data_IF_475916823739
#
_entry.id   IF_475916823739
#
_cell.length_a   1.000
_cell.length_b   1.000
_cell.length_c   1.000
_cell.angle_alpha   90.00
_cell.angle_beta   90.00
_cell.angle_gamma   90.00
#
_symmetry.space_group_name_H-M   'P 1'
#
loop_
_entity.id
_entity.type
_entity.pdbx_description
1 polymer ?
#
# COMPACT_ATOMS: atom_id res chain seq x y z
N UNK A 1 -32.42 -26.93 6.57
CA UNK A 1 -31.21 -25.63 6.56
C UNK A 1 -31.39 -24.72 7.53
N UNK A 2 -31.01 -24.47 8.55
CA UNK A 2 -31.33 -23.87 10.00
C UNK A 2 -31.47 -22.22 9.55
N UNK A 3 -32.65 -21.29 9.83
CA UNK A 3 -32.66 -20.07 9.19
C UNK A 3 -30.83 -19.71 10.18
N UNK A 4 -30.51 -18.59 9.41
CA UNK A 4 -29.21 -17.90 10.18
C UNK A 4 -29.81 -16.87 11.35
N UNK A 5 -29.04 -17.04 12.21
CA UNK A 5 -28.95 -16.33 13.63
C UNK A 5 -29.49 -14.77 13.29
N UNK A 6 -30.07 -13.60 13.74
CA UNK A 6 -30.21 -12.39 13.52
C UNK A 6 -28.56 -11.87 14.32
N UNK A 7 -28.08 -12.37 14.66
CA UNK A 7 -26.48 -11.79 15.02
C UNK A 7 -25.86 -12.01 13.76
N UNK A 8 -25.91 -13.30 13.08
CA UNK A 8 -25.24 -13.86 11.59
C UNK A 8 -25.99 -12.83 10.08
N UNK A 9 -27.21 -12.65 10.45
CA UNK A 9 -27.24 -11.19 9.93
C UNK A 9 -26.71 -10.23 9.87
N UNK A 10 -26.53 -9.61 11.13
CA UNK A 10 -26.14 -8.35 11.13
C UNK A 10 -24.63 -8.48 10.98
N UNK A 11 -24.06 -9.22 11.57
CA UNK A 11 -22.33 -9.27 10.71
C UNK A 11 -22.81 -8.93 9.11
N UNK A 12 -23.41 -9.53 8.44
CA UNK A 12 -23.52 -9.84 7.09
C UNK A 12 -23.69 -8.58 6.33
N UNK A 13 -24.51 -7.93 7.25
CA UNK A 13 -25.05 -6.36 6.20
C UNK A 13 -23.60 -5.65 6.91
N UNK A 14 -23.11 -5.95 8.11
CA UNK A 14 -21.53 -4.81 8.20
C UNK A 14 -20.70 -5.09 6.92
N UNK A 15 -20.45 -6.78 6.62
CA UNK A 15 -19.67 -6.74 4.99
C UNK A 15 -20.58 -6.26 4.09
N UNK A 16 -21.40 -5.83 3.94
CA UNK A 16 -22.48 -5.54 2.55
C UNK A 16 -21.69 -4.39 2.72
N UNK A 17 -22.16 -3.31 3.34
CA UNK A 17 -21.80 -1.86 3.61
C UNK A 17 -20.56 -1.65 4.76
N UNK A 18 -18.91 -2.07 4.69
CA UNK A 18 -18.02 -2.22 5.96
C UNK A 18 -18.04 -0.39 6.12
N UNK A 19 -18.03 0.49 5.16
CA UNK A 19 -17.85 1.78 5.49
C UNK A 19 -19.00 2.61 6.02
N UNK A 20 -20.12 2.15 6.56
CA UNK A 20 -21.24 2.31 7.37
C UNK A 20 -21.39 2.00 8.64
N UNK A 21 -21.85 3.12 9.29
CA UNK A 21 -21.72 2.85 10.82
C UNK A 21 -23.23 2.32 11.42
N UNK A 22 -23.98 2.52 10.59
CA UNK A 22 -25.10 1.93 10.91
C UNK A 22 -25.95 0.24 11.38
N UNK A 23 -25.28 -0.42 10.20
CA UNK A 23 -25.27 -1.76 10.52
C UNK A 23 -24.18 -2.69 11.49
N UNK A 24 -23.17 -1.34 11.72
CA UNK A 24 -22.56 -1.70 13.46
C UNK A 24 -22.77 -1.37 14.28
N UNK A 25 -23.78 -0.26 14.38
CA UNK A 25 -24.75 -0.33 15.56
C UNK A 25 -25.75 -0.81 16.07
N UNK A 26 -26.11 -1.37 14.63
CA UNK A 26 -27.47 -2.64 14.78
C UNK A 26 -26.52 -3.67 15.27
N UNK A 27 -25.34 -3.97 14.94
CA UNK A 27 -24.65 -5.63 15.51
C UNK A 27 -24.08 -5.15 16.88
N UNK A 28 -23.86 -4.29 16.93
CA UNK A 28 -23.15 -3.72 18.57
C UNK A 28 -24.69 -3.98 19.52
N UNK A 29 -26.01 -3.45 19.42
CA UNK A 29 -26.93 -3.61 20.21
C UNK A 29 -27.44 -4.75 20.33
N UNK A 30 -27.25 -5.83 19.39
CA UNK A 30 -27.67 -7.29 18.90
C UNK A 30 -26.53 -8.04 19.71
N UNK A 31 -25.45 -7.29 19.68
CA UNK A 31 -24.17 -8.24 20.45
C UNK A 31 -24.67 -8.53 22.28
N UNK A 32 -24.90 -7.24 22.51
CA UNK A 32 -24.91 -6.56 23.96
C UNK A 32 -26.29 -7.35 24.69
N UNK A 33 -27.49 -7.42 23.74
CA UNK A 33 -28.46 -8.43 24.33
C UNK A 33 -28.46 -9.80 24.31
N UNK A 34 -27.07 -10.09 23.89
CA UNK A 34 -26.75 -11.40 23.47
C UNK A 34 -25.74 -11.31 24.30
N UNK A 35 -25.27 -10.36 25.78
CA UNK A 35 -24.59 -10.89 26.71
C UNK A 35 -22.72 -10.40 26.06
N UNK A 36 -22.50 -10.69 24.37
CA UNK A 36 -21.55 -10.66 23.66
C UNK A 36 -20.86 -9.46 24.00
N UNK A 37 -19.49 -9.27 24.92
CA UNK A 37 -18.31 -7.96 24.88
C UNK A 37 -18.05 -7.48 23.69
N UNK A 38 -18.31 -8.12 22.92
CA UNK A 38 -18.01 -7.32 21.38
C UNK A 38 -19.00 -6.12 21.01
N UNK A 39 -20.27 -6.22 21.33
CA UNK A 39 -21.17 -5.43 21.61
C UNK A 39 -20.62 -4.11 22.02
N UNK A 40 -20.09 -4.22 23.10
CA UNK A 40 -19.61 -2.67 23.99
C UNK A 40 -18.21 -2.01 23.12
N UNK A 41 -17.59 -2.95 22.76
CA UNK A 41 -16.45 -2.76 21.65
C UNK A 41 -16.39 -2.27 20.66
N UNK A 42 -17.68 -2.42 19.60
CA UNK A 42 -18.15 -1.80 18.21
C UNK A 42 -18.32 -0.97 18.84
N UNK A 43 -19.64 -0.61 19.82
CA UNK A 43 -20.30 1.07 20.45
C UNK A 43 -19.61 2.14 20.84
N UNK A 44 -18.54 1.35 21.66
CA UNK A 44 -17.30 2.56 21.85
C UNK A 44 -16.39 2.55 20.82
N UNK A 45 -15.93 1.79 19.91
CA UNK A 45 -15.74 2.27 18.89
C UNK A 45 -15.90 3.08 17.90
N UNK A 46 -17.42 3.47 17.58
CA UNK A 46 -18.21 4.17 17.16
C UNK A 46 -18.57 5.14 17.48
N UNK A 47 -18.44 5.78 19.17
CA UNK A 47 -18.39 7.20 19.59
C UNK A 47 -17.32 7.59 18.77
N UNK A 48 -18.04 9.33 17.93
CA UNK A 48 -16.73 10.17 17.65
C UNK A 48 -15.30 10.28 18.70
N UNK A 49 -16.18 10.78 20.02
CA UNK A 49 -14.63 11.14 20.92
C UNK A 49 -15.22 10.22 22.17
N UNK A 50 -14.26 9.49 22.85
CA UNK A 50 -14.26 8.67 23.92
C UNK A 50 -13.25 9.12 25.09
N UNK A 51 -13.82 9.35 26.56
CA UNK A 51 -13.25 9.97 27.24
C UNK A 51 -11.82 8.83 27.66
N UNK A 52 -10.98 8.98 28.52
CA UNK A 52 -9.98 8.67 29.52
C UNK A 52 -10.65 6.91 29.73
N UNK A 53 -11.57 6.67 30.22
CA UNK A 53 -12.18 5.78 30.78
C UNK A 53 -12.80 4.71 29.80
N UNK A 54 -13.44 5.46 28.95
CA UNK A 54 -13.90 4.89 27.39
C UNK A 54 -12.73 4.45 26.85
N UNK A 55 -11.82 4.90 26.80
CA UNK A 55 -10.49 4.24 25.49
C UNK A 55 -9.89 3.00 26.26
N UNK A 56 -9.70 3.32 27.65
CA UNK A 56 -9.07 1.96 28.36
C UNK A 56 -9.65 0.86 28.41
N UNK A 57 -11.77 0.87 28.50
CA UNK A 57 -12.32 -0.03 28.27
C UNK A 57 -12.14 -0.95 26.96
N UNK A 58 -12.41 0.26 25.96
CA UNK A 58 -11.88 0.20 24.86
C UNK A 58 -10.44 -1.09 24.45
N UNK A 59 -9.44 -0.39 25.08
CA UNK A 59 -8.15 -1.46 25.02
C UNK A 59 -8.25 -2.56 26.05
N UNK A 60 -8.67 -2.48 27.13
CA UNK A 60 -9.14 -3.74 28.08
C UNK A 60 -9.87 -4.75 27.26
N UNK A 61 -11.30 -4.74 26.62
CA UNK A 61 -11.72 -5.52 26.22
C UNK A 61 -11.23 -6.51 24.76
N UNK A 62 -10.83 -5.51 23.80
CA UNK A 62 -9.90 -5.83 22.57
C UNK A 62 -8.47 -6.43 23.04
N UNK A 63 -7.73 -6.25 24.20
CA UNK A 63 -6.78 -6.88 24.84
C UNK A 63 -7.10 -8.93 25.28
N UNK A 64 -8.62 -8.42 25.98
CA UNK A 64 -9.17 -10.20 26.56
C UNK A 64 -9.39 -10.85 25.36
N UNK A 65 -10.42 -10.14 24.36
CA UNK A 65 -10.98 -11.09 23.58
C UNK A 65 -10.98 -10.99 21.76
N UNK A 66 -9.72 -10.52 21.45
CA UNK A 66 -9.09 -9.40 20.30
C UNK A 66 -9.07 -11.17 19.79
N UNK A 67 -8.44 -11.86 20.00
CA UNK A 67 -8.06 -13.48 19.67
C UNK A 67 -9.07 -14.08 19.30
N UNK A 68 -9.71 -14.27 20.36
CA UNK A 68 -11.49 -14.80 19.63
C UNK A 68 -12.14 -14.12 18.50
N UNK A 69 -12.47 -12.57 18.49
CA UNK A 69 -13.27 -11.90 17.71
C UNK A 69 -12.39 -11.98 16.27
N UNK A 70 -10.87 -12.19 16.38
CA UNK A 70 -10.55 -12.62 15.03
C UNK A 70 -10.44 -13.76 14.19
N UNK A 71 -11.38 -14.81 14.83
CA UNK A 71 -11.44 -16.22 14.47
C UNK A 71 -11.89 -16.59 12.65
N UNK A 72 -13.01 -15.91 12.08
CA UNK A 72 -12.89 -15.49 10.65
C UNK A 72 -11.72 -15.73 10.30
N UNK A 73 -10.77 -14.47 10.39
CA UNK A 73 -9.38 -14.16 9.95
C UNK A 73 -8.41 -14.49 10.36
N UNK A 74 -8.45 -15.37 11.74
CA UNK A 74 -6.95 -15.52 12.40
C UNK A 74 -5.86 -16.51 11.53
N UNK A 75 -6.37 -17.39 10.66
CA UNK A 75 -5.95 -18.61 9.83
C UNK A 75 -5.27 -17.51 8.38
N UNK A 76 -5.98 -16.58 7.72
CA UNK A 76 -5.34 -15.17 6.93
C UNK A 76 -5.15 -14.35 7.22
N UNK A 77 -4.72 -13.70 8.39
CA UNK A 77 -3.68 -12.74 8.57
C UNK A 77 -2.86 -13.10 9.73
N UNK A 78 -1.74 -12.29 9.82
CA UNK A 78 -0.63 -12.52 11.05
C UNK A 78 -1.60 -11.48 12.08
N UNK A 79 -1.72 -12.52 12.98
CA UNK A 79 -2.53 -11.63 14.59
C UNK A 79 -2.00 -10.19 14.95
N UNK A 80 -0.54 -10.08 14.88
CA UNK A 80 -0.19 -8.86 15.33
C UNK A 80 -0.03 -8.20 14.80
N UNK A 81 0.01 -7.65 13.68
CA UNK A 81 -0.54 -6.77 12.20
C UNK A 81 -1.64 -5.94 12.33
N UNK A 82 -2.48 -6.95 12.56
CA UNK A 82 -3.68 -6.47 13.31
C UNK A 82 -3.91 -5.33 13.80
N UNK A 83 -4.59 -4.21 13.03
CA UNK A 83 -5.46 -2.77 13.09
C UNK A 83 -6.58 -2.71 13.28
N UNK A 84 -7.20 -2.69 14.34
CA UNK A 84 -8.76 -2.47 14.47
C UNK A 84 -9.33 -1.01 14.32
N UNK A 85 -10.00 -0.49 13.99
CA UNK A 85 -11.12 0.55 14.04
C UNK A 85 -12.68 0.17 13.82
N UNK A 86 -13.42 0.79 14.36
CA UNK A 86 -14.88 1.03 14.54
C UNK A 86 -14.96 -0.51 14.92
N UNK A 87 -14.98 -1.24 15.74
CA UNK A 87 -15.02 -2.19 16.28
C UNK A 87 -14.65 -3.94 15.06
N UNK A 88 -13.84 -3.61 13.78
CA UNK A 88 -13.45 -4.41 13.29
C UNK A 88 -11.74 -4.37 12.62
N UNK A 89 -11.54 -5.23 12.45
CA UNK A 89 -9.85 -5.57 11.38
C UNK A 89 -9.89 -4.41 10.14
N UNK A 90 -9.53 -3.56 10.22
CA UNK A 90 -9.29 -2.42 9.20
C UNK A 90 -7.90 -2.89 8.49
N UNK A 91 -6.64 -2.70 9.19
CA UNK A 91 -5.95 -3.36 8.28
C UNK A 91 -4.51 -4.73 8.70
N UNK A 92 -3.93 -5.41 8.24
CA UNK A 92 -3.22 -6.58 8.47
C UNK A 92 -2.20 -7.02 7.36
N UNK A 93 -1.31 -7.88 8.10
CA UNK A 93 -0.60 -8.68 7.00
C UNK A 93 -1.46 -9.76 6.70
N UNK A 94 -1.11 -10.46 5.18
CA UNK A 94 -1.29 -11.63 5.05
C UNK A 94 -0.59 -12.95 5.47
N UNK A 95 -1.12 -13.65 6.22
CA UNK A 95 0.06 -15.09 6.80
C UNK A 95 -0.02 -16.08 5.90
N UNK A 96 1.33 -16.18 6.54
CA UNK A 96 2.04 -17.56 5.63
C UNK A 96 1.63 -18.70 6.12
N UNK A 97 0.56 -19.68 5.32
CA UNK A 97 0.04 -20.99 5.91
C UNK A 97 0.29 -22.20 4.92
N UNK A 98 0.43 -23.30 5.66
CA UNK A 98 0.51 -24.23 4.19
C UNK A 98 -1.01 -23.99 3.09
N UNK A 99 -1.13 -24.56 1.81
CA UNK A 99 -1.66 -24.37 0.62
C UNK A 99 -3.30 -24.98 0.96
N UNK A 100 -3.17 -26.23 1.86
CA UNK A 100 -4.81 -26.59 1.75
C UNK A 100 -5.46 -25.30 3.15
N UNK A 101 -4.88 -24.52 4.24
CA UNK A 101 -5.22 -23.57 4.82
C UNK A 101 -5.53 -22.45 4.59
N UNK A 102 -5.02 -22.13 3.13
CA UNK A 102 -4.80 -20.54 2.23
C UNK A 102 -6.26 -20.62 1.24
N UNK A 103 -6.70 -21.54 0.79
CA UNK A 103 -7.92 -22.01 -0.13
C UNK A 103 -8.80 -21.79 0.43
N UNK A 104 -9.11 -21.86 1.96
CA UNK A 104 -9.77 -21.84 2.64
C UNK A 104 -10.25 -20.45 3.28
N UNK A 105 -9.00 -19.76 2.66
CA UNK A 105 -9.08 -18.24 3.14
C UNK A 105 -9.87 -17.48 2.01
N UNK A 106 -10.40 -17.93 0.94
CA UNK A 106 -10.83 -17.33 0.00
C UNK A 106 -12.06 -16.70 0.10
N UNK A 107 -12.74 -16.06 0.20
CA UNK A 107 -14.06 -15.50 0.01
C UNK A 107 -14.91 -15.24 1.28
N UNK A 108 -13.95 -15.62 2.55
CA UNK A 108 -14.33 -14.98 3.46
C UNK A 108 -14.66 -13.98 3.73
N UNK A 109 -16.21 -13.49 4.58
CA UNK A 109 -16.66 -12.70 4.42
C UNK A 109 -16.14 -11.39 5.39
N UNK A 110 -15.73 -11.56 5.89
CA UNK A 110 -15.27 -10.58 7.03
C UNK A 110 -13.41 -10.04 6.46
N UNK A 111 -13.20 -9.92 5.24
CA UNK A 111 -11.95 -9.74 4.58
C UNK A 111 -12.62 -8.41 3.87
N UNK A 112 -13.80 -8.01 4.19
CA UNK A 112 -14.84 -6.63 3.19
C UNK A 112 -14.46 -5.67 4.35
N UNK A 113 -14.08 -5.85 5.72
CA UNK A 113 -13.24 -4.49 6.69
C UNK A 113 -11.94 -4.18 6.47
N UNK A 114 -11.43 -5.13 5.41
CA UNK A 114 -10.13 -4.62 5.02
C UNK A 114 -10.07 -3.34 4.39
N UNK A 115 -9.43 -2.19 5.00
CA UNK A 115 -8.72 -1.05 3.98
C UNK A 115 -7.61 -1.12 3.99
N UNK A 116 -6.86 -1.47 4.06
CA UNK A 116 -5.29 -1.85 3.99
C UNK A 116 -5.02 -3.23 4.12
N UNK A 117 -4.24 -3.88 2.90
CA UNK A 117 -3.71 -5.19 3.05
C UNK A 117 -1.93 -5.16 2.73
N UNK A 118 -1.14 -5.74 3.62
CA UNK A 118 0.23 -6.20 3.32
C UNK A 118 0.28 -7.57 2.98
N UNK A 119 0.62 -8.09 1.84
CA UNK A 119 0.89 -9.85 1.01
C UNK A 119 2.08 -10.39 1.61
N UNK A 120 2.77 -9.57 2.92
CA UNK A 120 3.83 -10.27 3.58
C UNK A 120 5.09 -9.78 2.15
N UNK A 121 6.38 -10.59 3.03
CA UNK A 121 7.82 -11.34 1.69
C UNK A 121 7.13 -11.77 1.32
N UNK A 122 7.90 -12.09 -0.05
CA UNK A 122 7.89 -13.23 -1.22
C UNK A 122 8.97 -14.39 -0.70
N UNK A 123 9.73 -14.47 0.11
CA UNK A 123 10.72 -15.36 0.43
C UNK A 123 9.63 -16.48 1.64
N UNK A 124 8.41 -16.25 1.66
CA UNK A 124 7.70 -17.35 1.96
C UNK A 124 6.39 -18.13 1.24
N UNK A 125 6.89 -18.22 -0.19
CA UNK A 125 6.56 -19.22 -0.76
C UNK A 125 4.97 -19.00 -1.48
N UNK A 126 4.33 -17.93 -1.68
CA UNK A 126 3.14 -18.25 -2.20
C UNK A 126 3.00 -18.13 -3.99
N UNK A 127 2.25 -18.74 -4.28
CA UNK A 127 2.01 -19.22 -5.44
C UNK A 127 1.15 -17.74 -5.92
N UNK A 128 1.44 -17.19 -7.50
CA UNK A 128 1.04 -16.03 -7.93
C UNK A 128 -0.34 -16.21 -8.51
N UNK A 129 -0.49 -17.60 -8.85
CA UNK A 129 -2.26 -17.85 -9.44
C UNK A 129 -3.16 -17.94 -8.07
N UNK A 130 -2.24 -18.36 -6.84
CA UNK A 130 -3.42 -18.36 -5.82
C UNK A 130 -3.60 -17.29 -5.36
N UNK A 131 -2.19 -16.66 -5.38
CA UNK A 131 -2.05 -14.57 -4.55
C UNK A 131 -3.43 -14.10 -5.89
N UNK A 132 -3.76 -14.19 -6.66
CA UNK A 132 -4.50 -13.82 -7.82
C UNK A 132 -5.72 -14.21 -7.69
N UNK A 133 -6.30 -15.20 -7.31
CA UNK A 133 -7.15 -16.01 -7.04
C UNK A 133 -7.70 -15.44 -5.75
N UNK A 134 -6.88 -15.46 -4.80
CA UNK A 134 -7.25 -14.80 -3.47
C UNK A 134 -7.34 -13.42 -3.45
N UNK A 135 -7.17 -12.36 -3.89
CA UNK A 135 -7.46 -10.94 -4.38
C UNK A 135 -8.76 -10.85 -5.07
N UNK A 136 -8.90 -11.39 -6.21
CA UNK A 136 -9.43 -11.35 -7.02
C UNK A 136 -11.22 -12.11 -6.77
N UNK A 137 -11.03 -13.06 -6.18
CA UNK A 137 -12.06 -14.07 -5.68
C UNK A 137 -12.85 -13.69 -4.20
N UNK A 138 -11.74 -12.98 -3.35
CA UNK A 138 -12.23 -12.57 -2.17
C UNK A 138 -13.23 -10.90 -1.91
N UNK A 139 -13.81 -10.66 -1.11
CA UNK A 139 -14.29 -9.62 -0.84
C UNK A 139 -13.88 -8.45 -0.30
N UNK A 140 -12.45 -7.81 -0.85
CA UNK A 140 -11.40 -7.02 -0.30
C UNK A 140 -11.32 -5.93 -1.43
N UNK A 141 -12.67 -5.42 -2.04
CA UNK A 141 -13.03 -4.11 -3.20
C UNK A 141 -13.25 -2.88 -2.09
N UNK A 142 -12.79 -3.00 -0.81
CA UNK A 142 -12.79 -2.01 0.03
C UNK A 142 -11.47 -1.44 0.39
N UNK A 143 -10.14 -2.42 0.11
CA UNK A 143 -8.79 -2.24 -0.34
C UNK A 143 -8.87 -0.75 -0.69
N UNK A 144 -8.23 0.21 0.44
CA UNK A 144 -7.60 1.49 -0.12
C UNK A 144 -5.99 1.61 0.05
N UNK A 145 -5.34 0.41 0.68
CA UNK A 145 -3.90 0.24 0.18
C UNK A 145 -3.87 -1.66 0.91
N UNK A 146 -2.87 -1.85 -0.53
CA UNK A 146 -2.20 -2.76 -0.69
C UNK A 146 -0.94 -2.54 -1.34
N UNK A 147 -0.52 -3.45 -0.58
CA UNK A 147 1.38 -3.41 -0.39
C UNK A 147 2.27 -4.55 -0.50
N UNK A 148 2.98 -4.56 -0.92
CA UNK A 148 3.72 -6.45 -0.99
C UNK A 148 3.23 -7.11 -2.76
N UNK A 149 2.91 -6.18 -3.34
CA UNK A 149 2.26 -6.63 -4.43
C UNK A 149 3.02 -7.23 -5.75
N UNK A 150 2.94 -8.47 -6.41
CA UNK A 150 3.66 -8.81 -7.11
C UNK A 150 3.45 -8.16 -8.57
N UNK A 151 4.38 -7.45 -9.13
CA UNK A 151 4.11 -6.86 -10.62
C UNK A 151 3.43 -7.50 -11.31
N UNK A 152 3.69 -8.62 -11.57
CA UNK A 152 2.45 -9.57 -12.53
C UNK A 152 1.01 -9.95 -11.93
N UNK A 153 0.73 -9.33 -10.96
CA UNK A 153 -0.76 -9.43 -10.53
C UNK A 153 -0.98 -8.00 -11.17
N UNK A 154 -0.75 -7.08 -11.16
CA UNK A 154 -0.85 -5.52 -11.37
C UNK A 154 -1.92 -5.87 -13.06
N UNK A 155 -1.34 -6.31 -14.29
CA UNK A 155 -2.37 -6.83 -14.88
C UNK A 155 -3.73 -7.05 -14.91
N UNK A 156 -4.55 -7.81 -14.03
CA UNK A 156 -4.92 -8.43 -13.05
C UNK A 156 -6.19 -7.48 -12.45
N UNK A 157 -5.22 -7.17 -11.74
CA UNK A 157 -5.78 -5.86 -10.36
C UNK A 157 -6.30 -4.98 -11.55
N UNK A 158 -5.65 -4.03 -12.72
CA UNK A 158 -6.31 -2.73 -13.45
C UNK A 158 -7.18 -3.38 -14.62
N UNK A 159 -7.49 -4.65 -14.92
CA UNK A 159 -8.66 -5.48 -15.72
C UNK A 159 -9.86 -5.63 -14.71
N UNK A 160 -9.62 -5.53 -13.60
CA UNK A 160 -10.97 -6.15 -12.32
C UNK A 160 -12.58 -5.57 -13.13
N UNK A 161 -13.15 -5.85 -12.78
CA UNK A 161 -14.26 -5.59 -12.64
C UNK A 161 -15.27 -6.11 -11.44
N UNK A 162 -15.98 -5.90 -10.36
CA UNK A 162 -16.09 -4.36 -9.94
C UNK A 162 -14.68 -3.80 -9.50
N UNK A 163 -14.54 -2.06 -10.05
CA UNK A 163 -13.18 -1.78 -9.87
C UNK A 163 -12.80 -1.62 -8.60
N UNK A 164 -11.87 -1.58 -8.18
CA UNK A 164 -10.99 -1.29 -6.89
C UNK A 164 -11.01 0.13 -6.09
N UNK A 165 -11.00 0.21 -4.96
CA UNK A 165 -11.45 1.37 -4.00
C UNK A 165 -9.73 1.99 -3.56
N UNK A 166 -8.84 1.08 -4.48
CA UNK A 166 -7.57 1.12 -4.48
C UNK A 166 -7.21 2.51 -4.52
N UNK A 167 -6.32 3.56 -3.23
CA UNK A 167 -5.76 4.64 -3.44
C UNK A 167 -4.07 4.48 -3.63
N UNK A 168 -3.86 3.78 -2.90
CA UNK A 168 -2.24 3.24 -3.03
C UNK A 168 -2.15 1.78 -2.84
N UNK A 169 -1.20 1.75 -3.81
CA UNK A 169 -0.81 0.57 -4.35
C UNK A 169 1.20 0.44 -4.67
N UNK A 170 1.34 -0.42 -3.43
CA UNK A 170 2.75 -1.01 -3.65
C UNK A 170 3.42 -2.42 -4.37
N UNK A 171 3.82 -2.26 -5.38
CA UNK A 171 4.12 -3.36 -6.29
C UNK A 171 5.52 -3.63 -6.15
N UNK A 172 5.82 -4.91 -5.40
CA UNK A 172 7.56 -5.21 -5.57
C UNK A 172 7.41 -6.35 -6.85
N UNK A 173 8.58 -5.69 -7.47
CA UNK A 173 9.19 -6.53 -8.64
C UNK A 173 10.45 -7.60 -7.61
N UNK A 174 10.25 -9.19 -8.15
CA UNK A 174 10.54 -9.88 -7.93
C UNK A 174 11.04 -11.15 -9.15
N UNK A 175 12.25 -10.96 -9.88
CA UNK A 175 12.67 -12.37 -10.56
C UNK A 175 12.73 -12.27 -12.04
N UNK A 176 13.93 -12.16 -12.18
CA UNK A 176 15.07 -12.16 -14.02
C UNK A 176 13.96 -10.80 -14.67
N UNK A 177 15.22 -10.01 -15.55
CA UNK A 177 14.91 -8.90 -16.06
C UNK A 177 13.69 -9.01 -16.73
N UNK A 178 12.83 -7.78 -16.88
CA UNK A 178 11.47 -7.89 -17.16
C UNK A 178 11.37 -8.79 -18.55
N UNK A 179 10.82 -9.68 -19.52
CA UNK A 179 10.58 -9.77 -20.64
C UNK A 179 10.00 -8.52 -21.36
N UNK A 180 10.16 -8.34 -22.74
CA UNK A 180 9.43 -7.53 -22.79
C UNK A 180 8.40 -7.13 -22.95
N UNK A 181 7.74 -8.30 -22.91
CA UNK A 181 6.05 -8.74 -22.37
C UNK A 181 5.35 -7.79 -21.34
N UNK A 182 6.30 -8.20 -20.08
CA UNK A 182 5.78 -7.52 -18.96
C UNK A 182 5.17 -6.26 -18.96
N UNK A 183 6.32 -5.19 -19.44
CA UNK A 183 6.13 -3.57 -19.67
C UNK A 183 4.89 -3.68 -20.92
N UNK A 184 4.39 -4.05 -22.09
CA UNK A 184 3.63 -3.82 -22.76
C UNK A 184 2.23 -4.66 -22.18
N UNK A 185 2.26 -5.50 -20.82
CA UNK A 185 1.00 -5.86 -20.19
C UNK A 185 0.67 -5.02 -19.45
N UNK A 186 1.83 -4.44 -18.55
CA UNK A 186 1.43 -3.11 -17.22
C UNK A 186 0.70 -1.87 -18.22
N UNK A 187 1.34 -1.80 -19.81
CA UNK A 187 1.36 -0.98 -20.06
C UNK A 187 -0.68 -0.74 -20.71
N UNK A 188 -0.46 -2.03 -21.45
CA UNK A 188 -2.24 -2.65 -21.71
C UNK A 188 -2.90 -2.47 -20.61
N UNK A 189 -2.74 -3.42 -19.64
CA UNK A 189 -3.46 -3.03 -18.16
C UNK A 189 -3.75 -1.41 -18.03
N UNK A 190 -2.99 -0.39 -17.72
CA UNK A 190 -2.82 0.62 -17.68
C UNK A 190 -3.83 1.45 -18.64
N UNK A 191 -3.65 1.19 -19.48
CA UNK A 191 -4.48 1.77 -20.74
C UNK A 191 -6.11 1.66 -20.44
N UNK A 192 -6.19 0.69 -20.85
CA UNK A 192 -7.56 -0.27 -19.74
C UNK A 192 -8.28 0.30 -18.67
N UNK A 193 -7.90 1.04 -17.99
CA UNK A 193 -8.35 1.65 -16.73
C UNK A 193 -9.47 1.31 -16.14
N UNK A 194 -9.96 0.18 -16.22
CA UNK A 194 -11.10 -0.80 -15.79
C UNK A 194 -11.25 -0.64 -14.14
N UNK A 195 -10.07 -1.08 -13.62
CA UNK A 195 -9.99 -1.55 -12.81
C UNK A 195 -9.60 -0.51 -11.46
N UNK A 196 -9.07 0.57 -11.49
CA UNK A 196 -7.80 1.54 -10.46
C UNK A 196 -8.50 2.63 -11.00
N UNK A 197 -9.63 3.20 -10.56
CA UNK A 197 -9.92 4.26 -11.03
C UNK A 197 -9.41 5.49 -9.89
N UNK A 198 -9.47 4.82 -8.44
CA UNK A 198 -9.19 6.11 -6.97
C UNK A 198 -7.85 5.48 -7.07
N UNK A 199 -6.79 5.43 -8.02
CA UNK A 199 -5.13 4.99 -7.60
C UNK A 199 -4.41 6.84 -7.47
N UNK A 200 -4.09 6.77 -6.74
CA UNK A 200 -3.42 8.47 -6.46
C UNK A 200 -1.56 8.04 -6.13
N UNK A 201 -1.45 6.94 -5.48
CA UNK A 201 0.01 6.61 -4.70
C UNK A 201 0.36 5.19 -5.70
N UNK A 202 1.48 5.51 -6.33
CA UNK A 202 2.03 3.99 -6.73
C UNK A 202 3.51 3.90 -6.47
N UNK A 203 4.05 2.61 -6.16
CA UNK A 203 5.51 1.93 -6.06
C UNK A 203 5.87 1.20 -6.63
N UNK A 204 6.89 1.37 -7.55
CA UNK A 204 6.97 -0.17 -8.47
C UNK A 204 8.91 -0.30 -8.37
N UNK A 205 8.90 -0.82 -6.90
CA UNK A 205 10.19 -1.41 -6.50
C UNK A 205 10.37 -2.14 -7.60
N UNK A 206 12.27 -1.81 -7.79
CA UNK A 206 12.94 -3.09 -8.78
C UNK A 206 14.10 -2.93 -8.37
N UNK A 207 14.73 -4.37 -8.43
CA UNK A 207 16.19 -4.67 -7.86
C UNK A 207 16.96 -4.86 -9.28
N UNK A 208 16.81 -3.97 -10.49
CA UNK A 208 17.71 -4.11 -11.36
C UNK A 208 17.94 -2.58 -12.17
N UNK A 209 19.42 -2.49 -13.00
CA UNK A 209 19.25 -1.21 -13.34
C UNK A 209 17.95 -0.96 -15.19
N UNK A 210 18.10 0.04 -15.28
CA UNK A 210 17.41 0.65 -16.34
C UNK A 210 15.70 1.32 -15.85
N UNK A 211 15.33 1.69 -15.21
CA UNK A 211 13.96 2.54 -15.07
C UNK A 211 13.85 3.57 -15.57
N UNK A 212 14.66 4.27 -16.30
CA UNK A 212 14.61 5.22 -16.73
C UNK A 212 13.18 5.74 -17.92
N UNK A 213 12.80 6.99 -17.88
CA UNK A 213 11.53 7.40 -18.03
C UNK A 213 10.85 7.17 -19.65
N UNK A 214 11.61 6.53 -20.41
CA UNK A 214 11.54 5.58 -21.44
C UNK A 214 10.59 4.59 -21.47
N UNK A 215 10.63 4.00 -20.32
CA UNK A 215 9.79 2.52 -19.97
C UNK A 215 8.18 3.57 -19.48
N UNK A 216 7.85 4.63 -19.21
CA UNK A 216 6.86 5.16 -18.74
C UNK A 216 6.27 6.14 -19.58
N UNK A 217 5.95 6.19 -20.83
CA UNK A 217 5.42 7.17 -21.33
C UNK A 217 3.72 7.47 -21.02
N UNK A 218 3.49 6.29 -20.72
CA UNK A 218 2.09 5.90 -20.56
C UNK A 218 1.62 7.05 -19.00
N UNK A 219 2.76 7.08 -18.30
CA UNK A 219 2.37 8.36 -17.36
C UNK A 219 1.79 9.63 -18.38
N UNK A 220 2.39 9.77 -19.06
CA UNK A 220 1.69 11.05 -20.03
C UNK A 220 0.27 11.04 -20.84
N UNK A 221 0.76 9.88 -21.08
CA UNK A 221 -0.44 9.30 -22.38
C UNK A 221 -1.78 8.79 -21.57
N UNK A 222 -1.97 8.05 -20.74
CA UNK A 222 -3.12 7.57 -19.89
C UNK A 222 -3.98 7.94 -19.50
N UNK A 223 -4.92 8.05 -18.97
CA UNK A 223 -6.05 8.72 -17.95
C UNK A 223 -5.59 7.99 -16.62
N UNK A 224 -4.93 7.18 -16.52
CA UNK A 224 -4.58 6.29 -15.09
C UNK A 224 -3.21 7.36 -14.71
N UNK A 225 -1.58 7.65 -15.64
CA UNK A 225 -1.21 8.54 -15.38
C UNK A 225 -1.31 9.59 -14.47
N UNK A 226 -2.23 10.15 -15.66
CA UNK A 226 -2.70 11.73 -15.07
C UNK A 226 -4.20 11.28 -14.22
N UNK A 227 -4.13 10.75 -13.38
CA UNK A 227 -4.88 10.53 -12.33
C UNK A 227 -4.00 10.12 -10.88
N UNK A 228 -2.25 10.11 -11.25
CA UNK A 228 -1.73 9.50 -10.42
C UNK A 228 -1.36 10.78 -9.51
N UNK A 229 -0.62 10.97 -8.56
CA UNK A 229 -0.14 11.91 -7.60
C UNK A 229 1.11 11.98 -7.33
N UNK A 230 1.39 10.64 -6.90
CA UNK A 230 2.86 9.95 -6.30
C UNK A 230 3.09 8.67 -6.73
N UNK A 231 4.27 8.80 -7.28
CA UNK A 231 5.29 7.44 -8.00
C UNK A 231 6.45 7.23 -7.32
N UNK A 232 6.51 6.22 -6.71
CA UNK A 232 7.85 5.94 -6.13
C UNK A 232 8.65 4.78 -6.79
N UNK A 233 9.55 4.83 -7.27
CA UNK A 233 10.44 3.45 -8.15
C UNK A 233 11.86 3.75 -7.46
N UNK A 234 12.73 2.33 -8.28
CA UNK A 234 13.93 2.41 -7.49
C UNK A 234 14.57 2.61 -8.85
N UNK A 235 15.34 3.59 -8.84
CA UNK A 235 16.29 3.97 -10.01
C UNK A 235 17.72 3.89 -9.61
N UNK A 236 18.87 4.39 -10.73
CA UNK A 236 19.85 4.69 -10.50
C UNK A 236 20.32 6.12 -10.83
N UNK A 237 20.99 6.43 -9.87
CA UNK A 237 21.09 7.80 -9.38
C UNK A 237 21.20 8.94 -10.51
N UNK A 238 22.14 8.52 -12.28
CA UNK A 238 22.63 8.68 -13.27
C UNK A 238 21.15 8.58 -14.18
N UNK A 239 20.04 8.20 -13.40
CA UNK A 239 18.74 8.11 -14.34
C UNK A 239 17.84 9.45 -13.76
N UNK A 240 18.60 10.14 -12.89
CA UNK A 240 17.38 11.21 -12.05
C UNK A 240 17.78 12.37 -13.28
N UNK A 241 18.81 13.03 -14.08
CA UNK A 241 18.63 13.78 -14.68
C UNK A 241 17.39 13.77 -16.04
N UNK A 242 17.60 12.42 -16.31
CA UNK A 242 16.93 12.01 -17.82
C UNK A 242 15.44 11.95 -17.08
N UNK A 243 14.95 11.55 -16.07
CA UNK A 243 13.83 11.76 -15.49
C UNK A 243 13.53 12.86 -15.14
N UNK A 244 14.26 14.05 -14.37
CA UNK A 244 13.69 15.56 -14.40
C UNK A 244 13.40 15.81 -15.88
N UNK A 245 13.99 16.20 -16.95
CA UNK A 245 13.82 16.03 -18.20
C UNK A 245 12.75 15.54 -18.68
N UNK A 246 12.21 14.36 -18.50
CA UNK A 246 11.19 13.71 -19.01
C UNK A 246 9.82 14.33 -17.81
N UNK A 247 9.80 14.80 -17.02
CA UNK A 247 8.86 15.11 -15.96
C UNK A 247 8.77 16.83 -16.52
N UNK A 248 9.73 17.74 -16.48
CA UNK A 248 9.52 18.84 -17.23
C UNK A 248 8.81 18.84 -18.32
N UNK A 249 9.15 18.15 -19.19
CA UNK A 249 8.49 17.69 -20.98
C UNK A 249 7.35 17.39 -20.80
N UNK A 250 6.62 16.46 -19.67
CA UNK A 250 5.69 15.98 -19.61
C UNK A 250 4.67 17.25 -19.20
N UNK A 251 5.25 18.46 -18.20
CA UNK A 251 4.36 19.15 -17.56
C UNK A 251 3.61 19.18 -17.22
N UNK A 252 2.11 19.52 -17.43
CA UNK A 252 0.54 19.84 -17.19
C UNK A 252 0.13 18.31 -17.62
N UNK A 253 0.97 17.24 -18.67
CA UNK A 253 0.15 16.14 -18.70
C UNK A 253 0.14 15.44 -17.78
N UNK A 254 0.74 15.24 -16.85
CA UNK A 254 0.98 14.61 -15.55
C UNK A 254 0.54 15.60 -14.48
N UNK A 255 -0.39 14.82 -13.50
CA UNK A 255 -0.21 15.11 -11.97
C UNK A 255 0.24 14.57 -11.24
N UNK A 256 1.03 13.74 -11.51
CA UNK A 256 2.41 14.04 -10.35
C UNK A 256 2.72 15.31 -9.49
N UNK A 257 2.77 15.22 -8.02
CA UNK A 257 3.63 15.64 -7.48
C UNK A 257 4.77 15.34 -6.69
N UNK A 258 4.76 14.89 -6.66
CA UNK A 258 6.13 13.98 -6.37
C UNK A 258 6.49 12.30 -7.21
N UNK A 259 7.65 12.69 -7.36
CA UNK A 259 8.44 11.46 -8.03
C UNK A 259 9.62 10.77 -6.99
N UNK A 260 9.52 9.74 -5.95
CA UNK A 260 10.82 9.63 -5.24
C UNK A 260 11.49 8.27 -5.73
N UNK A 261 13.03 8.57 -5.80
CA UNK A 261 13.47 7.53 -6.61
C UNK A 261 13.88 6.87 -5.02
N UNK A 262 13.93 5.57 -4.36
CA UNK A 262 14.63 4.66 -3.58
C UNK A 262 16.21 4.20 -4.93
N UNK A 263 16.82 3.95 -3.67
CA UNK A 263 18.17 3.48 -4.14
C UNK A 263 18.51 2.24 -3.50
N UNK A 264 18.25 0.85 -4.13
CA UNK A 264 18.41 -0.19 -3.17
C UNK A 264 19.87 -0.84 -3.56
N UNK A 265 20.35 -1.55 -1.87
CA UNK A 265 22.34 -1.90 -2.43
C UNK A 265 21.93 -3.00 -3.23
N UNK A 266 23.20 -3.66 -3.78
CA UNK A 266 23.27 -5.22 -4.50
C UNK A 266 23.77 -6.21 -3.32
N UNK A 267 23.54 -5.64 -2.24
CA UNK A 267 23.20 -6.70 -1.09
C UNK A 267 21.75 -6.89 -0.83
N UNK A 268 20.76 -6.31 -1.38
CA UNK A 268 19.65 -6.55 -1.63
C UNK A 268 18.98 -5.48 -0.13
N UNK A 269 19.84 -4.65 0.90
CA UNK A 269 19.75 -4.11 1.51
C UNK A 269 18.91 -3.09 1.28
N UNK A 270 17.83 -2.59 1.72
CA UNK A 270 16.89 -0.74 1.52
C UNK A 270 18.08 -0.14 1.91
N UNK A 271 18.66 0.47 1.67
CA UNK A 271 19.48 1.90 2.09
C UNK A 271 18.14 2.66 2.02
N UNK A 272 17.75 3.32 2.81
CA UNK A 272 17.07 4.73 3.41
C UNK A 272 17.13 6.29 2.57
N UNK A 273 18.03 5.58 1.51
CA UNK A 273 18.60 6.44 0.68
C UNK A 273 17.50 6.93 -0.14
N UNK A 274 16.39 8.09 -0.31
CA UNK A 274 15.62 8.06 -1.29
C UNK A 274 15.97 9.73 -1.64
N UNK A 275 15.47 10.58 -3.13
CA UNK A 275 15.83 11.57 -3.74
C UNK A 275 14.41 11.86 -3.82
N UNK A 276 13.41 13.14 -3.95
CA UNK A 276 12.39 13.00 -4.19
C UNK A 276 12.07 14.53 -5.34
N UNK A 277 11.94 14.17 -6.33
CA UNK A 277 11.56 15.58 -7.38
C UNK A 277 10.25 16.02 -6.89
N UNK A 278 9.46 17.02 -6.38
CA UNK A 278 8.59 17.98 -6.07
C UNK A 278 7.95 18.98 -6.88
N UNK A 279 6.71 18.43 -7.47
CA UNK A 279 6.16 19.89 -8.21
C UNK A 279 5.75 21.12 -7.16
N UNK A 280 6.37 22.31 -8.02
CA UNK A 280 6.14 23.51 -7.54
C UNK A 280 5.08 24.38 -8.57
N UNK A 281 5.13 25.15 -8.39
CA UNK A 281 4.26 26.19 -8.83
C UNK A 281 4.54 26.55 -10.20
N UNK A 282 6.54 26.14 -10.64
CA UNK A 282 6.94 26.13 -11.48
C UNK A 282 7.37 24.60 -12.33
N UNK A 283 6.92 24.10 -11.92
CA UNK A 283 7.35 22.51 -12.29
C UNK A 283 8.43 22.00 -11.20
N UNK A 284 8.93 20.44 -11.66
CA UNK A 284 9.53 20.14 -10.84
C UNK A 284 10.67 20.92 -10.49
N UNK A 285 10.87 21.69 -9.57
CA UNK A 285 11.98 22.45 -9.53
C UNK A 285 12.54 22.60 -7.90
N UNK A 286 11.66 21.39 -7.19
CA UNK A 286 12.20 21.39 -5.93
C UNK A 286 12.65 20.08 -5.65
N UNK A 287 13.46 19.66 -4.99
CA UNK A 287 14.60 18.39 -4.31
C UNK A 287 14.10 18.22 -2.80
N UNK A 288 14.05 17.03 -2.63
CA UNK A 288 13.69 16.73 -1.50
C UNK A 288 14.33 15.13 -0.92
N UNK A 289 15.29 14.81 -0.05
CA UNK A 289 15.78 13.04 0.35
C UNK A 289 15.85 13.05 1.44
N UNK A 290 16.64 11.82 1.40
CA UNK A 290 17.45 11.55 2.73
C UNK A 290 18.94 10.58 1.53
N UNK A 291 19.72 11.06 2.07
CA UNK A 291 20.66 10.57 1.72
C UNK A 291 21.83 10.04 3.17
N UNK A 292 22.20 9.19 2.98
CA UNK A 292 23.19 8.26 4.49
C UNK A 292 22.09 7.37 4.57
N UNK A 293 23.56 5.79 5.23
CA UNK A 293 23.02 4.77 5.21
C UNK A 293 22.26 4.99 6.60
N UNK A 294 21.12 4.63 6.80
CA UNK A 294 20.49 4.34 8.04
C UNK A 294 20.90 3.00 8.72
N UNK A 295 21.66 2.89 9.50
CA UNK A 295 22.45 1.38 9.95
C UNK A 295 21.19 0.71 10.51
N UNK A 296 21.29 -0.62 10.40
CA UNK A 296 19.79 -1.46 10.26
C UNK A 296 20.57 -1.87 12.38
N UNK A 297 20.27 -1.44 12.91
CA UNK A 297 20.51 -1.57 14.47
C UNK A 297 19.23 -0.32 15.35
N UNK A 298 19.23 -0.81 16.31
CA UNK A 298 18.37 -0.17 17.68
C UNK A 298 18.88 1.48 17.67
N UNK A 299 17.92 2.35 18.54
CA UNK A 299 17.37 3.25 18.07
C UNK A 299 18.76 4.65 19.17
N UNK A 300 19.61 3.69 19.92
CA UNK A 300 20.53 4.28 20.60
C UNK A 300 22.43 4.76 20.33
N UNK A 301 22.65 4.11 19.53
CA UNK A 301 24.28 5.09 18.64
C UNK A 301 23.63 4.94 17.04
N UNK A 302 22.97 5.78 16.15
CA UNK A 302 22.77 6.54 15.02
C UNK A 302 24.53 7.11 15.44
N UNK A 303 25.75 6.91 14.52
CA UNK A 303 26.32 7.61 13.60
C UNK A 303 25.89 8.18 11.90
N UNK A 304 24.96 8.89 11.98
CA UNK A 304 24.61 9.54 10.84
C UNK A 304 26.33 10.21 9.91
N UNK A 305 26.99 9.31 9.37
CA UNK A 305 28.23 9.64 8.53
C UNK A 305 27.77 9.20 7.42
N UNK A 306 27.35 10.29 6.48
CA UNK A 306 27.36 10.20 5.35
C UNK A 306 28.32 10.45 4.26
N UNK A 307 28.63 8.90 3.20
CA UNK A 307 30.00 9.20 2.82
C UNK A 307 29.95 10.71 2.04
N UNK A 308 31.61 10.82 1.99
CA UNK A 308 31.23 11.97 1.21
C UNK A 308 31.48 12.14 -0.24
N UNK A 309 31.56 10.82 -0.73
CA UNK A 309 31.31 10.26 -2.37
C UNK A 309 29.94 10.23 -2.74
N UNK A 310 29.06 10.18 -1.42
CA UNK A 310 27.33 10.19 -1.90
C UNK A 310 27.45 11.62 -1.56
N UNK A 311 27.57 12.47 -1.23
CA UNK A 311 27.51 14.11 -1.16
C UNK A 311 27.62 14.43 -2.39
N UNK A 312 29.04 13.88 -2.85
CA UNK A 312 29.64 14.37 -4.16
C UNK A 312 28.53 14.09 -5.19
N UNK A 313 28.25 12.89 -5.74
CA UNK A 313 27.71 12.30 -6.66
C UNK A 313 25.68 13.32 -6.09
N UNK A 314 25.73 13.62 -5.32
CA UNK A 314 24.50 14.46 -5.07
C UNK A 314 25.00 15.83 -5.98
N UNK A 315 25.91 16.35 -5.40
CA UNK A 315 26.01 17.76 -5.96
C UNK A 315 26.40 17.91 -7.60
N UNK A 316 26.96 16.76 -7.84
CA UNK A 316 26.99 16.15 -9.44
C UNK A 316 26.08 16.45 -10.12
N UNK A 317 24.47 15.63 -9.45
CA UNK A 317 23.12 15.23 -10.52
C UNK A 317 22.61 16.80 -9.93
N UNK A 318 22.70 17.72 -8.71
CA UNK A 318 21.62 18.88 -8.70
C UNK A 318 22.28 19.86 -9.95
N UNK A 319 24.03 19.78 -10.11
CA UNK A 319 24.59 20.60 -10.90
C UNK A 319 23.80 20.30 -12.77
N UNK A 320 23.47 19.20 -12.54
CA UNK A 320 22.89 18.60 -14.11
C UNK A 320 21.71 19.05 -14.44
N UNK A 321 20.72 19.13 -13.41
CA UNK A 321 19.26 19.45 -12.68
C UNK A 321 19.16 21.15 -13.40
N UNK A 322 18.64 22.03 -14.41
CA UNK A 322 18.59 23.01 -15.09
C UNK A 322 17.08 23.67 -13.76
N UNK A 323 17.53 25.03 -13.89
CA UNK A 323 15.76 25.33 -13.03
C UNK A 323 15.52 25.03 -11.80
N UNK A 324 16.60 24.09 -10.93
CA UNK A 324 15.91 23.76 -9.27
C UNK A 324 16.16 25.25 -8.55
N UNK A 325 15.11 25.48 -7.73
CA UNK A 325 15.05 26.78 -6.72
C UNK A 325 16.32 26.18 -5.72
N UNK A 326 17.25 26.91 -5.68
CA UNK A 326 18.42 26.87 -4.83
C UNK A 326 17.79 26.72 -3.45
N UNK A 327 16.98 27.58 -2.85
CA UNK A 327 16.47 27.69 -1.73
C UNK A 327 15.30 26.73 -1.43
N UNK A 328 15.14 25.81 -2.15
CA UNK A 328 14.66 24.04 -2.48
C UNK A 328 14.88 23.54 -1.71
N UNK A 329 16.25 23.35 -1.59
CA UNK A 329 17.40 21.99 -0.98
C UNK A 329 17.39 22.54 0.05
N UNK A 330 16.55 21.29 0.69
CA UNK A 330 17.01 21.77 2.35
C UNK A 330 17.39 20.46 2.82
N UNK A 331 18.91 21.05 2.80
CA UNK A 331 20.10 20.03 3.69
C UNK A 331 19.92 20.07 5.06
N UNK A 332 19.36 18.93 5.44
CA UNK A 332 19.13 18.63 7.10
C UNK A 332 20.49 17.36 7.47
#
# INVERSE_FOLDING_TARGET
MSEPSPTQDAFQAVYDAPDDDAPRAALAEALRAAGDPRGDFIALSLEPSLDKAGDKEKRRLLKAHGAEWLEPLRHVVVQKSVKWARGFPVAAELAMRPPAERDASIGVPALATLRALHLGKRELGFDGAWLQRFLLGSPLRNLRVLTGVWRDLLPALAASDPPWKLERLHCLYWGGRPGKGEVKDAKRAFEAQIGLPALRDLTLTYVASGNGPSLYPWLATTAFGKGLRSLTMDCEWSDIPAWHAQLVAWGDAVSLERVTFGHEDQDGRFRHDWLSLVRTERGFTKITGVVGHMPAGPPGRLRNEIRKDELARLDDILATLPDLDERAIERR
#
